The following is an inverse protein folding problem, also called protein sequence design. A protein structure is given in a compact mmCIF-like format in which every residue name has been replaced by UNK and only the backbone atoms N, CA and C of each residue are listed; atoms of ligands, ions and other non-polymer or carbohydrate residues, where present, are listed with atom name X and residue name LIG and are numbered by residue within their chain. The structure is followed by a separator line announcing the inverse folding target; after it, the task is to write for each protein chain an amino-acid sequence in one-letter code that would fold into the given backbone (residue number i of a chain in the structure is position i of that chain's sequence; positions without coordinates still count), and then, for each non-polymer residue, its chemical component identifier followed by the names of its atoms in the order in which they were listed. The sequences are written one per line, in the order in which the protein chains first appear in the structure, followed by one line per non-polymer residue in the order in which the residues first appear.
data_IF_773697018782
#
_entry.id   IF_773697018782
#
_cell.length_a   1.000
_cell.length_b   1.000
_cell.length_c   1.000
_cell.angle_alpha   90.00
_cell.angle_beta   90.00
_cell.angle_gamma   90.00
#
_symmetry.space_group_name_H-M   'P 1'
#
loop_
_entity.id
_entity.type
_entity.pdbx_description
1 polymer ?
#
# COMPACT_ATOMS: atom_id res chain seq x y z
N UNK A 1 16.18 -11.69 48.74
CA UNK A 1 16.19 -12.40 47.60
C UNK A 1 16.41 -13.82 48.19
N UNK A 2 17.37 -14.55 48.91
CA UNK A 2 16.91 -16.26 49.60
C UNK A 2 16.03 -16.67 49.49
N UNK A 3 15.13 -15.88 50.61
CA UNK A 3 13.61 -16.16 51.16
C UNK A 3 12.50 -16.52 49.69
N UNK A 4 12.80 -15.69 49.22
CA UNK A 4 12.06 -15.63 47.64
C UNK A 4 12.11 -16.91 47.19
N UNK A 5 13.69 -17.08 46.89
CA UNK A 5 13.78 -17.94 46.19
C UNK A 5 13.54 -19.85 46.93
N UNK A 6 13.77 -19.83 48.25
CA UNK A 6 13.02 -21.01 49.03
C UNK A 6 12.02 -20.84 48.72
N UNK A 7 10.79 -19.86 48.61
CA UNK A 7 9.19 -19.93 48.75
C UNK A 7 8.91 -20.30 47.28
N UNK A 8 9.35 -19.69 46.20
CA UNK A 8 8.89 -20.51 44.44
C UNK A 8 9.55 -21.81 44.98
N UNK A 9 10.76 -22.50 45.40
CA UNK A 9 11.13 -23.90 44.89
C UNK A 9 10.36 -24.67 45.86
N UNK A 10 9.63 -24.54 46.88
CA UNK A 10 8.92 -25.24 47.82
C UNK A 10 7.33 -25.28 46.84
N UNK A 11 6.94 -24.58 46.69
CA UNK A 11 5.45 -24.34 46.31
C UNK A 11 5.40 -24.61 44.55
N UNK A 12 6.29 -23.97 43.71
CA UNK A 12 6.12 -24.89 42.14
C UNK A 12 6.09 -25.50 42.23
N UNK A 13 6.23 -27.00 42.32
CA UNK A 13 5.54 -28.60 41.93
C UNK A 13 4.47 -28.75 42.50
N UNK A 14 4.27 -28.05 43.20
CA UNK A 14 2.58 -28.42 43.42
C UNK A 14 1.72 -27.37 42.58
N UNK A 15 1.78 -25.88 42.14
CA UNK A 15 1.47 -25.27 41.02
C UNK A 15 1.45 -25.48 39.79
N UNK A 16 2.47 -26.08 39.18
CA UNK A 16 2.64 -26.72 38.03
C UNK A 16 1.44 -27.39 37.63
N UNK A 17 0.82 -28.77 38.12
CA UNK A 17 -0.20 -29.47 37.61
C UNK A 17 -1.06 -29.15 37.86
N UNK A 18 -1.26 -27.98 38.42
CA UNK A 18 -2.93 -27.12 38.43
C UNK A 18 -2.99 -25.81 37.68
N UNK A 19 -1.93 -25.66 37.09
CA UNK A 19 -2.14 -24.35 36.36
C UNK A 19 -1.55 -24.96 35.05
N UNK A 20 -1.04 -26.19 34.68
CA UNK A 20 -0.43 -26.30 33.05
C UNK A 20 -1.48 -26.74 32.59
N UNK A 21 -2.49 -27.54 32.96
CA UNK A 21 -3.68 -28.05 31.85
C UNK A 21 -4.41 -26.76 31.18
N UNK A 22 -5.15 -25.88 32.28
CA UNK A 22 -5.73 -24.63 32.15
C UNK A 22 -4.92 -23.76 31.36
N UNK A 23 -3.45 -23.85 31.32
CA UNK A 23 -2.51 -22.94 30.55
C UNK A 23 -2.54 -23.50 29.26
N UNK A 24 -2.77 -25.07 28.70
CA UNK A 24 -2.37 -25.58 27.32
C UNK A 24 -4.11 -25.54 26.87
N UNK A 25 -4.69 -25.52 27.64
CA UNK A 25 -6.20 -25.51 27.59
C UNK A 25 -6.40 -24.15 26.91
N UNK A 26 -5.80 -23.09 27.42
CA UNK A 26 -6.17 -21.66 26.92
C UNK A 26 -5.07 -21.91 25.75
N UNK A 27 -4.07 -22.31 25.73
CA UNK A 27 -3.37 -22.12 24.32
C UNK A 27 -4.03 -22.55 23.66
N UNK A 28 -4.58 -23.93 23.58
CA UNK A 28 -5.14 -24.72 22.32
C UNK A 28 -6.46 -23.72 21.85
N UNK A 29 -7.19 -23.50 23.02
CA UNK A 29 -8.26 -22.55 22.68
C UNK A 29 -8.03 -21.15 21.92
N UNK A 30 -6.47 -20.11 22.09
CA UNK A 30 -6.46 -19.38 21.74
C UNK A 30 -5.64 -19.29 20.32
N UNK A 31 -4.33 -20.82 20.25
CA UNK A 31 -3.63 -20.65 18.68
C UNK A 31 -4.68 -20.91 17.77
N UNK A 32 -5.11 -21.99 17.71
CA UNK A 32 -6.35 -22.16 16.63
C UNK A 32 -6.84 -20.57 16.02
N UNK A 33 -8.30 -20.37 17.07
CA UNK A 33 -8.97 -19.69 16.04
C UNK A 33 -8.37 -18.09 16.01
N UNK A 34 -7.03 -17.78 16.75
CA UNK A 34 -6.14 -16.55 16.95
C UNK A 34 -5.58 -16.89 15.69
N UNK A 35 -5.02 -17.64 15.07
CA UNK A 35 -4.08 -18.24 13.38
C UNK A 35 -5.52 -18.12 12.59
N UNK A 36 -6.79 -18.70 12.75
CA UNK A 36 -7.69 -18.25 11.84
C UNK A 36 -8.06 -16.72 11.57
N UNK A 37 -8.44 -15.74 12.83
CA UNK A 37 -8.56 -14.49 12.51
C UNK A 37 -7.39 -13.71 11.84
N UNK A 38 -5.89 -14.25 12.11
CA UNK A 38 -4.80 -13.54 11.90
C UNK A 38 -5.21 -13.92 10.02
N UNK A 39 -4.94 -15.32 9.72
CA UNK A 39 -5.69 -15.92 8.46
C UNK A 39 -6.58 -14.39 7.46
N UNK A 40 -7.43 -14.41 8.10
CA UNK A 40 -8.81 -14.04 7.74
C UNK A 40 -8.54 -12.51 7.48
N UNK A 41 -7.80 -11.45 8.60
CA UNK A 41 -7.33 -10.24 8.44
C UNK A 41 -6.26 -9.88 7.61
N UNK A 42 -4.95 -11.34 7.69
CA UNK A 42 -3.81 -10.64 6.90
C UNK A 42 -3.98 -11.12 5.55
N UNK A 43 -4.31 -12.50 5.23
CA UNK A 43 -4.39 -13.46 4.29
C UNK A 43 -5.65 -13.65 3.28
N UNK A 44 -6.36 -12.54 3.75
CA UNK A 44 -8.07 -12.40 3.31
C UNK A 44 -8.24 -11.62 2.63
N UNK A 45 -8.56 -10.87 1.22
CA UNK A 45 -9.42 -9.52 1.02
C UNK A 45 -10.47 -9.32 1.62
N UNK A 46 -11.18 -9.69 1.53
CA UNK A 46 -12.85 -9.86 2.42
C UNK A 46 -12.46 -9.50 4.03
N UNK A 47 -11.67 -9.38 4.36
CA UNK A 47 -11.82 -8.72 6.05
C UNK A 47 -11.79 -6.84 5.23
N UNK A 48 -10.86 -6.65 4.45
CA UNK A 48 -11.11 -5.46 4.06
C UNK A 48 -12.70 -4.68 3.29
N UNK A 49 -13.34 -5.89 3.07
CA UNK A 49 -14.33 -5.40 2.09
C UNK A 49 -15.22 -5.41 3.36
N UNK A 50 -15.18 -5.97 4.46
CA UNK A 50 -16.51 -5.89 5.80
C UNK A 50 -16.44 -4.46 5.49
N UNK A 51 -15.60 -3.38 5.48
CA UNK A 51 -16.19 -1.57 5.13
C UNK A 51 -16.12 -1.07 4.23
N UNK A 52 -17.38 -0.24 4.44
CA UNK A 52 -17.77 0.85 3.34
C UNK A 52 -16.65 1.59 2.30
N UNK A 53 -15.58 1.99 3.76
CA UNK A 53 -14.82 2.86 2.98
C UNK A 53 -13.76 2.56 2.13
N UNK A 54 -13.77 1.17 1.79
CA UNK A 54 -12.94 0.39 0.85
C UNK A 54 -13.69 -0.35 -0.46
N UNK A 55 -15.04 0.66 -0.55
CA UNK A 55 -15.70 0.20 -1.75
C UNK A 55 -15.31 0.30 -2.88
N UNK A 56 -14.60 1.84 -3.14
CA UNK A 56 -13.95 1.86 -4.18
C UNK A 56 -12.65 1.20 -4.65
N UNK A 57 -11.78 0.98 -3.37
CA UNK A 57 -10.89 0.27 -4.00
C UNK A 57 -10.63 -0.84 -3.74
N UNK A 58 -12.24 -1.96 -3.12
CA UNK A 58 -12.24 -3.40 -3.48
C UNK A 58 -12.66 -2.99 -5.57
N UNK A 59 -13.39 -2.30 -5.29
CA UNK A 59 -13.86 -2.72 -7.17
C UNK A 59 -12.99 -1.90 -8.01
N UNK A 60 -11.69 -1.63 -7.74
CA UNK A 60 -10.71 -1.36 -9.03
C UNK A 60 -10.00 -2.70 -8.82
N UNK A 61 -9.29 -2.89 -7.52
CA UNK A 61 -8.48 -4.06 -6.96
C UNK A 61 -9.27 -5.41 -8.01
N UNK A 62 -10.48 -5.39 -7.67
CA UNK A 62 -11.02 -6.60 -8.39
C UNK A 62 -11.01 -6.52 -9.86
N UNK A 63 -11.49 -5.64 -10.24
CA UNK A 63 -11.27 -5.09 -11.73
C UNK A 63 -9.88 -5.54 -12.48
N UNK A 64 -8.45 -5.40 -11.59
CA UNK A 64 -7.87 -5.58 -12.42
C UNK A 64 -6.42 -7.07 -11.94
N UNK A 65 -5.54 -6.86 -12.33
CA UNK A 65 -4.29 -8.31 -12.40
C UNK A 65 -4.56 -8.71 -10.92
N UNK A 66 -3.69 -7.63 -10.24
CA UNK A 66 -3.78 -7.66 -8.83
C UNK A 66 -5.03 -8.08 -7.94
N UNK A 67 -6.42 -8.48 -8.84
CA UNK A 67 -7.44 -9.07 -7.77
C UNK A 67 -7.63 -10.57 -7.93
N UNK A 68 -6.48 -10.84 -9.19
CA UNK A 68 -6.91 -12.26 -9.36
C UNK A 68 -5.77 -12.75 -8.61
N UNK A 69 -4.40 -12.16 -8.26
CA UNK A 69 -2.92 -12.90 -7.48
C UNK A 69 -2.75 -12.24 -6.11
N UNK A 70 -2.99 -11.16 -5.77
CA UNK A 70 -3.04 -10.65 -4.44
C UNK A 70 -3.76 -10.06 -3.34
N UNK A 71 -4.05 -10.07 -2.14
CA UNK A 71 -4.39 -9.09 -1.42
C UNK A 71 -4.41 -8.47 -1.14
N UNK A 72 -5.45 -7.00 -0.36
CA UNK A 72 -4.93 -5.95 -0.13
C UNK A 72 -3.73 -5.61 0.89
N UNK A 73 -3.99 -6.80 1.48
CA UNK A 73 -2.68 -6.47 2.46
C UNK A 73 -1.21 -6.90 1.89
N UNK A 74 -1.10 -7.58 0.58
CA UNK A 74 0.01 -7.77 0.16
C UNK A 74 0.50 -6.22 -0.37
N UNK A 75 0.00 -4.86 -0.91
CA UNK A 75 0.59 -3.89 -0.92
C UNK A 75 0.46 -3.13 0.47
N UNK A 76 -0.62 -3.05 1.25
CA UNK A 76 -0.80 -2.15 2.61
C UNK A 76 -0.27 -3.12 3.74
N UNK A 77 1.02 -2.73 3.83
CA UNK A 77 1.60 -2.71 5.20
C UNK A 77 1.33 -1.54 5.95
N UNK A 78 0.43 -2.42 7.00
CA UNK A 78 0.35 -1.24 8.49
C UNK A 78 0.96 -1.86 9.56
N UNK A 79 1.77 -0.97 10.45
CA UNK A 79 1.91 -1.35 11.46
C UNK A 79 1.19 -2.16 12.59
N UNK A 80 1.32 -2.91 13.68
CA UNK A 80 0.78 -3.87 14.04
C UNK A 80 -0.39 -3.31 15.42
N UNK A 81 0.61 -1.96 15.35
CA UNK A 81 -0.18 -0.99 16.59
C UNK A 81 -1.08 -0.64 15.77
N UNK A 82 -1.65 0.00 15.11
CA UNK A 82 -2.35 1.10 14.01
C UNK A 82 -3.20 0.13 14.07
N UNK A 83 -3.27 -1.40 13.47
CA UNK A 83 -4.74 -2.42 13.72
C UNK A 83 -5.09 -2.74 15.04
N UNK A 84 -4.72 -2.69 16.51
CA UNK A 84 -4.83 -2.61 17.63
C UNK A 84 -5.59 -0.89 18.09
N UNK A 85 -5.17 0.11 17.42
CA UNK A 85 -5.72 1.02 17.82
C UNK A 85 -6.85 1.18 17.02
N UNK A 86 -7.49 0.70 15.88
CA UNK A 86 -8.52 0.32 15.06
C UNK A 86 -9.26 0.18 15.53
N UNK A 87 -9.09 -1.64 16.07
CA UNK A 87 -9.67 -2.32 16.86
C UNK A 87 -10.11 -1.76 18.10
N UNK A 88 -9.84 -0.69 18.62
CA UNK A 88 -10.03 -0.07 19.84
C UNK A 88 -11.22 0.96 19.45
N UNK A 89 -10.74 1.65 18.47
CA UNK A 89 -11.50 2.53 18.37
C UNK A 89 -12.86 2.41 17.62
N UNK A 90 -12.73 0.87 16.87
CA UNK A 90 -13.83 -0.10 16.54
C UNK A 90 -14.99 -0.32 17.36
N UNK A 91 -14.66 -0.79 18.03
CA UNK A 91 -14.91 -1.27 19.72
C UNK A 91 -15.73 -0.53 20.59
N UNK A 92 -14.65 0.81 20.56
CA UNK A 92 -15.37 1.90 21.98
C UNK A 92 -15.68 3.13 21.63
N UNK A 93 -15.84 3.56 20.01
CA UNK A 93 -16.15 4.98 19.19
C UNK A 93 -17.16 4.28 18.37
N UNK A 94 -17.60 5.42 17.86
CA UNK A 94 -18.25 5.55 16.16
C UNK A 94 -17.21 5.61 15.41
N UNK A 95 -17.76 4.96 14.58
CA UNK A 95 -17.05 4.11 13.12
C UNK A 95 -16.64 5.17 12.07
N UNK A 96 -17.05 6.53 12.77
CA UNK A 96 -16.62 7.80 11.70
C UNK A 96 -15.36 8.17 12.11
N UNK A 97 -14.58 7.97 13.24
CA UNK A 97 -13.44 8.73 13.67
C UNK A 97 -12.20 7.24 13.63
N UNK A 98 -12.71 6.24 12.63
CA UNK A 98 -11.46 5.59 11.93
C UNK A 98 -10.70 6.46 10.76
N UNK A 99 -9.36 6.65 11.10
CA UNK A 99 -8.80 7.16 9.89
C UNK A 99 -8.01 5.60 8.91
N UNK A 100 -8.57 5.72 8.18
CA UNK A 100 -7.79 4.69 7.58
C UNK A 100 -6.68 5.22 6.66
N UNK A 101 -5.68 5.83 6.47
CA UNK A 101 -4.34 6.01 5.65
C UNK A 101 -3.67 4.86 4.89
N UNK A 102 -4.12 4.73 3.60
CA UNK A 102 -3.24 3.68 2.65
C UNK A 102 -2.60 4.44 2.89
N UNK A 103 -0.93 3.38 2.89
CA UNK A 103 0.40 3.80 2.52
C UNK A 103 0.83 2.45 2.21
N UNK A 104 1.12 2.73 1.07
CA UNK A 104 1.93 2.08 -0.10
C UNK A 104 3.23 2.25 -0.30
N UNK A 105 4.25 1.31 0.36
CA UNK A 105 5.87 1.94 0.32
C UNK A 105 6.49 1.04 -1.58
N UNK A 106 6.81 2.32 -2.05
CA UNK A 106 7.40 1.77 -3.83
C UNK A 106 8.22 0.54 -3.67
N UNK A 107 8.79 0.08 -2.62
CA UNK A 107 9.61 -0.98 -2.22
C UNK A 107 8.80 -2.40 -2.40
N UNK A 108 7.59 -2.15 -2.14
CA UNK A 108 6.86 -3.24 -2.21
C UNK A 108 6.17 -3.52 -3.62
N UNK A 109 6.10 -2.37 -4.64
CA UNK A 109 6.40 -2.40 -6.43
C UNK A 109 7.08 -3.42 -7.08
N UNK A 110 8.77 -2.99 -6.22
CA UNK A 110 10.07 -3.02 -6.85
C UNK A 110 9.74 -4.51 -6.58
N UNK A 111 9.11 -5.10 -5.20
CA UNK A 111 9.61 -6.29 -4.77
C UNK A 111 8.83 -7.16 -5.99
N UNK A 112 8.40 -6.88 -6.94
CA UNK A 112 7.44 -7.71 -7.77
C UNK A 112 7.54 -7.66 -9.34
N UNK A 113 7.93 -6.24 -9.51
CA UNK A 113 8.14 -5.52 -11.00
C UNK A 113 9.31 -5.24 -11.60
N UNK A 114 10.17 -5.50 -10.33
CA UNK A 114 11.95 -4.83 -10.93
C UNK A 114 12.56 -6.15 -11.01
N UNK A 115 13.30 -6.53 -11.94
CA UNK A 115 13.98 -7.72 -12.38
C UNK A 115 15.16 -8.16 -11.34
N UNK A 116 15.42 -7.08 -10.56
CA UNK A 116 16.08 -8.01 -9.23
C UNK A 116 15.81 -7.39 -7.98
N UNK A 117 14.75 -7.74 -7.55
CA UNK A 117 13.89 -7.03 -6.47
C UNK A 117 14.61 -6.96 -5.03
N UNK A 118 15.58 -8.07 -4.53
CA UNK A 118 16.88 -8.07 -3.61
C UNK A 118 17.55 -6.93 -3.78
N UNK A 119 17.26 -6.34 -4.34
CA UNK A 119 18.53 -5.25 -4.67
C UNK A 119 18.06 -3.55 -4.78
N UNK A 120 17.13 -3.99 -4.96
CA UNK A 120 15.97 -2.51 -4.24
C UNK A 120 14.70 -2.51 -3.45
N UNK A 121 14.45 -3.40 -3.04
CA UNK A 121 13.38 -4.19 -2.02
C UNK A 121 13.97 -4.71 -0.49
N UNK A 122 13.74 -4.32 0.31
CA UNK A 122 14.27 -5.33 1.50
C UNK A 122 13.12 -6.03 2.23
N UNK A 123 11.56 -5.78 1.37
CA UNK A 123 10.19 -6.82 1.31
C UNK A 123 10.17 -7.63 0.84
N UNK A 124 10.01 -9.09 1.50
CA UNK A 124 9.89 -9.67 -0.04
C UNK A 124 8.52 -9.68 0.15
N UNK A 125 7.99 -9.57 -1.44
CA UNK A 125 6.64 -9.80 -1.75
C UNK A 125 6.02 -10.79 -1.14
N UNK A 126 4.65 -11.22 -1.44
CA UNK A 126 3.87 -12.28 -0.72
C UNK A 126 3.76 -13.94 -1.65
N UNK A 127 4.44 -13.33 -2.64
CA UNK A 127 4.59 -14.13 -4.09
C UNK A 127 5.67 -14.91 -3.83
N UNK A 128 5.48 -16.30 -4.44
CA UNK A 128 6.65 -16.96 -4.25
C UNK A 128 7.36 -16.77 -5.16
N UNK A 129 8.85 -17.61 -5.27
CA UNK A 129 10.15 -17.45 -6.55
C UNK A 129 9.11 -17.70 -7.74
N UNK A 130 8.06 -18.71 -7.43
CA UNK A 130 7.55 -19.50 -9.18
C UNK A 130 6.46 -18.17 -9.58
N UNK A 131 6.08 -17.94 -8.97
CA UNK A 131 4.56 -16.72 -9.04
C UNK A 131 5.06 -15.28 -9.77
N UNK A 132 6.74 -15.28 -9.18
CA UNK A 132 7.23 -14.30 -9.99
C UNK A 132 8.03 -14.05 -11.21
N UNK A 133 8.08 -15.70 -11.68
CA UNK A 133 8.34 -15.72 -13.08
C UNK A 133 7.71 -15.15 -14.41
N UNK A 134 6.39 -15.09 -14.19
CA UNK A 134 5.36 -14.71 -15.22
C UNK A 134 5.65 -14.01 -15.22
N UNK A 135 5.91 -12.38 -14.03
CA UNK A 135 5.43 -11.15 -13.65
C UNK A 135 6.20 -10.05 -14.98
N UNK A 136 5.22 -9.23 -15.46
CA UNK A 136 5.75 -8.12 -16.29
C UNK A 136 6.65 -7.40 -15.58
N UNK A 137 7.97 -7.53 -15.89
CA UNK A 137 9.32 -7.33 -15.65
C UNK A 137 9.31 -5.04 -15.97
N UNK A 138 8.73 -4.64 -15.11
CA UNK A 138 8.87 -2.88 -15.92
C UNK A 138 10.20 -2.20 -16.12
N UNK A 139 10.83 -2.75 -15.43
CA UNK A 139 12.77 -2.14 -15.69
C UNK A 139 12.99 -2.37 -16.93
N UNK A 140 12.20 -3.46 -17.69
CA UNK A 140 12.94 -4.16 -19.19
C UNK A 140 12.23 -3.24 -20.22
N UNK A 141 10.94 -2.54 -19.71
CA UNK A 141 10.80 -1.77 -20.88
C UNK A 141 11.20 -0.27 -20.97
N UNK A 142 11.50 -0.58 -21.97
CA UNK A 142 12.13 0.99 -22.49
C UNK A 142 11.28 2.45 -22.11
N UNK A 143 10.18 2.71 -21.45
CA UNK A 143 9.88 3.44 -21.11
C UNK A 143 9.28 3.64 -19.89
N UNK A 144 9.44 2.57 -18.54
CA UNK A 144 9.60 2.46 -17.37
C UNK A 144 11.43 3.29 -17.16
N UNK A 145 11.86 2.36 -17.80
CA UNK A 145 13.67 2.31 -17.21
C UNK A 145 13.25 3.90 -17.16
N UNK A 146 13.26 5.05 -19.16
CA UNK A 146 13.51 6.15 -18.87
C UNK A 146 12.98 6.67 -17.81
N UNK A 147 11.48 7.00 -17.07
CA UNK A 147 11.00 7.39 -16.23
C UNK A 147 11.55 7.73 -14.96
N UNK A 148 11.62 6.20 -14.86
CA UNK A 148 11.95 5.77 -13.26
C UNK A 148 13.67 6.30 -13.19
N UNK A 149 14.72 6.82 -14.25
CA UNK A 149 15.83 7.59 -14.22
C UNK A 149 15.73 8.69 -13.73
N UNK A 150 14.37 9.19 -14.47
CA UNK A 150 13.79 11.14 -14.53
C UNK A 150 13.62 11.53 -12.55
N UNK A 151 14.15 12.83 -12.49
CA UNK A 151 13.83 13.11 -11.29
C UNK A 151 12.31 13.99 -11.45
N UNK A 152 11.51 13.85 -10.57
CA UNK A 152 10.64 15.35 -10.51
C UNK A 152 10.64 15.91 -8.98
N UNK A 153 9.98 17.33 -9.28
CA UNK A 153 9.66 18.09 -7.47
C UNK A 153 8.42 17.83 -6.93
N UNK A 154 7.72 17.05 -7.90
CA UNK A 154 6.14 16.74 -7.18
C UNK A 154 6.19 15.87 -5.59
N UNK A 155 5.92 16.29 -4.58
CA UNK A 155 6.15 16.27 -3.67
C UNK A 155 5.74 14.32 -3.50
N UNK A 156 5.94 13.26 -2.43
CA UNK A 156 4.59 12.12 -2.85
C UNK A 156 4.00 12.47 -2.33
N UNK A 157 2.24 11.72 -2.17
CA UNK A 157 1.24 11.63 -1.80
C UNK A 157 1.65 11.52 -0.51
N UNK A 158 2.00 10.87 0.60
CA UNK A 158 2.48 10.94 1.72
C UNK A 158 2.69 12.38 2.69
N UNK A 159 3.35 13.16 1.61
CA UNK A 159 3.54 14.65 2.11
C UNK A 159 2.66 15.62 2.05
N UNK A 160 1.08 15.17 1.32
CA UNK A 160 0.20 15.84 1.30
C UNK A 160 -0.56 15.73 2.49
N UNK A 161 -0.51 16.41 3.42
CA UNK A 161 -1.60 16.05 4.51
C UNK A 161 -3.17 16.53 4.21
N UNK A 162 -3.20 15.56 3.54
CA UNK A 162 -4.70 15.15 2.94
C UNK A 162 -6.01 15.68 4.15
N UNK A 163 -5.65 15.41 5.22
CA UNK A 163 -6.57 15.35 6.26
C UNK A 163 -6.94 17.18 6.53
N UNK A 164 -5.56 18.14 5.96
CA UNK A 164 -5.80 19.48 6.93
C UNK A 164 -6.82 20.43 5.94
N UNK A 165 -6.82 20.19 4.97
CA UNK A 165 -7.61 21.01 3.50
C UNK A 165 -8.58 19.98 3.02
N UNK A 166 -9.58 20.29 3.73
CA UNK A 166 -11.10 19.55 3.07
C UNK A 166 -11.77 20.60 1.72
N UNK A 167 -10.77 21.40 1.20
CA UNK A 167 -11.06 22.16 0.20
C UNK A 167 -10.37 21.74 -1.43
N UNK A 168 -9.09 21.01 -0.81
CA UNK A 168 -8.20 20.68 -1.42
C UNK A 168 -8.96 18.82 -1.90
N UNK A 169 -9.43 18.18 -1.18
CA UNK A 169 -9.80 16.48 -1.22
C UNK A 169 -11.19 17.32 -2.43
N UNK A 170 -12.11 18.16 -2.52
CA UNK A 170 -12.97 18.50 -3.10
C UNK A 170 -12.41 18.78 -4.83
N UNK A 171 -11.61 19.12 -5.06
CA UNK A 171 -10.99 19.78 -6.56
C UNK A 171 -10.03 19.13 -6.77
N UNK A 172 -9.81 17.85 -5.94
CA UNK A 172 -8.81 16.58 -6.92
C UNK A 172 -9.63 15.57 -7.60
N UNK A 173 -9.78 16.24 -8.83
CA UNK A 173 -10.19 15.17 -10.12
C UNK A 173 -10.80 16.29 -11.10
N UNK A 174 -10.30 17.49 -11.02
CA UNK A 174 -10.55 18.40 -11.81
C UNK A 174 -8.98 18.74 -12.60
N UNK A 175 -8.82 18.82 -13.98
CA UNK A 175 -7.52 19.28 -14.63
C UNK A 175 -7.62 20.72 -14.05
N UNK A 176 -7.98 21.63 -13.37
CA UNK A 176 -7.79 22.72 -13.14
C UNK A 176 -6.43 22.93 -12.15
N UNK A 177 -5.71 23.98 -12.45
CA UNK A 177 -4.29 24.64 -11.91
C UNK A 177 -4.59 24.71 -10.51
N UNK A 178 -4.41 23.71 -9.82
CA UNK A 178 -4.05 24.13 -8.68
C UNK A 178 -2.60 24.88 -8.34
N UNK A 179 -2.86 26.50 -8.28
CA UNK A 179 -1.15 26.59 -8.18
C UNK A 179 -1.05 26.17 -6.00
N UNK A 180 -0.36 25.64 -6.43
CA UNK A 180 0.31 25.44 -4.82
C UNK A 180 1.10 26.65 -4.54
N UNK A 181 0.39 27.17 -3.49
CA UNK A 181 1.03 28.32 -2.89
C UNK A 181 2.20 27.98 -1.95
N UNK A 182 2.52 26.50 -1.84
CA UNK A 182 3.71 26.39 -0.98
C UNK A 182 5.12 26.61 -2.23
N UNK A 183 5.73 27.38 -1.72
CA UNK A 183 7.06 27.83 -1.99
C UNK A 183 8.25 27.12 -1.14
N UNK A 184 8.38 26.10 -0.94
CA UNK A 184 8.81 25.06 0.25
C UNK A 184 10.13 24.27 -0.33
N UNK A 185 11.09 24.37 -0.06
CA UNK A 185 11.99 23.70 -1.29
C UNK A 185 11.94 22.73 -1.57
N UNK A 186 11.50 22.55 -3.31
CA UNK A 186 10.95 21.31 -3.72
C UNK A 186 12.47 20.27 -3.61
N UNK A 187 12.64 19.46 -3.13
CA UNK A 187 13.77 18.46 -2.95
C UNK A 187 13.72 17.95 -4.44
N UNK A 188 14.51 17.87 -5.52
CA UNK A 188 14.06 16.70 -6.40
C UNK A 188 14.34 15.20 -5.87
N UNK A 189 13.63 14.45 -6.13
CA UNK A 189 13.78 13.02 -5.98
C UNK A 189 13.60 12.11 -7.26
N UNK A 190 13.92 11.03 -7.23
CA UNK A 190 13.71 10.19 -8.18
C UNK A 190 12.19 10.30 -8.72
N UNK A 191 11.57 9.62 -10.02
CA UNK A 191 10.24 9.28 -10.14
C UNK A 191 9.98 7.98 -9.56
N UNK A 192 8.84 7.73 -9.30
CA UNK A 192 8.29 6.25 -8.90
C UNK A 192 7.38 5.86 -8.81
N UNK A 193 7.03 4.46 -9.21
CA UNK A 193 5.59 3.63 -9.74
C UNK A 193 4.35 4.80 -9.00
N UNK A 194 4.22 4.81 -8.13
CA UNK A 194 3.20 5.58 -7.59
C UNK A 194 2.88 7.24 -7.77
N UNK A 195 3.91 7.40 -8.86
CA UNK A 195 3.47 8.91 -9.66
C UNK A 195 3.03 8.69 -10.96
N UNK A 196 2.97 7.56 -11.17
CA UNK A 196 2.24 7.22 -12.75
C UNK A 196 0.74 7.07 -12.08
N UNK A 197 0.96 5.98 -11.44
CA UNK A 197 0.42 4.79 -10.92
C UNK A 197 -0.52 5.31 -10.02
N UNK A 198 -2.29 4.96 -9.66
CA UNK A 198 -3.00 5.55 -8.39
C UNK A 198 -3.18 6.87 -8.52
N UNK A 199 -2.83 7.11 -10.01
CA UNK A 199 -3.31 8.62 -9.98
C UNK A 199 -3.67 10.28 -9.13
N UNK A 200 -3.68 11.07 -9.18
CA UNK A 200 -3.55 12.03 -8.23
C UNK A 200 -5.06 11.92 -7.84
N UNK A 201 -5.83 11.92 -6.17
CA UNK A 201 -4.91 11.92 -5.21
C UNK A 201 -4.02 10.62 -4.72
N UNK A 202 -3.14 10.01 -5.75
CA UNK A 202 -2.63 8.36 -4.90
C UNK A 202 -4.04 7.94 -4.12
N UNK A 203 -4.76 7.52 -5.10
CA UNK A 203 -5.72 6.63 -4.63
C UNK A 203 -5.15 5.23 -5.53
N UNK A 204 -4.37 4.91 -4.75
CA UNK A 204 -3.02 4.00 -5.16
C UNK A 204 -3.99 2.32 -5.65
N UNK A 205 -5.22 2.15 -5.19
CA UNK A 205 -6.11 1.46 -5.96
C UNK A 205 -6.03 1.55 -7.61
N UNK A 206 -5.82 2.62 -7.88
CA UNK A 206 -5.95 2.77 -9.38
C UNK A 206 -4.41 1.99 -10.07
N UNK A 207 -4.90 0.96 -10.58
CA UNK A 207 -3.50 -0.22 -11.07
C UNK A 207 -3.07 0.21 -12.43
N UNK A 208 -3.90 1.26 -13.20
CA UNK A 208 -3.36 2.05 -14.37
C UNK A 208 -2.40 3.53 -14.07
N UNK A 209 -1.59 3.41 -14.89
CA UNK A 209 -1.16 5.11 -14.89
C UNK A 209 -2.53 5.85 -15.67
N UNK A 210 -2.79 6.90 -15.48
CA UNK A 210 -3.28 8.09 -15.82
C UNK A 210 -3.05 8.68 -16.41
N UNK A 211 -4.27 9.38 -17.98
CA UNK A 211 -3.74 10.26 -18.47
C UNK A 211 -3.42 11.52 -17.69
N UNK A 212 -3.90 12.34 -16.83
CA UNK A 212 -3.86 12.74 -15.56
C UNK A 212 -2.52 13.09 -14.94
N UNK A 213 -2.13 12.01 -14.49
CA UNK A 213 -0.87 11.78 -13.48
C UNK A 213 0.39 12.21 -14.98
N UNK A 214 0.24 11.71 -15.79
CA UNK A 214 1.09 11.80 -17.16
C UNK A 214 1.14 13.39 -17.76
N UNK A 215 0.04 13.95 -17.68
CA UNK A 215 0.18 15.61 -17.76
C UNK A 215 0.53 16.22 -17.06
N UNK A 216 0.50 16.16 -15.81
CA UNK A 216 0.84 17.10 -14.72
C UNK A 216 2.19 16.85 -14.58
N UNK A 217 3.02 15.72 -14.50
CA UNK A 217 4.09 15.64 -14.46
C UNK A 217 4.85 16.35 -15.97
N UNK A 218 4.49 16.16 -17.31
CA UNK A 218 5.18 16.62 -18.19
C UNK A 218 4.75 18.41 -18.22
N UNK A 219 3.96 18.55 -17.68
CA UNK A 219 3.46 19.96 -17.81
C UNK A 219 5.06 20.91 -16.76
N UNK A 220 5.23 20.52 -15.85
CA UNK A 220 6.17 20.54 -14.74
C UNK A 220 7.57 20.00 -15.69
N UNK A 221 7.96 19.42 -16.48
CA UNK A 221 9.70 19.17 -16.63
C UNK A 221 9.81 19.24 -17.84
N UNK A 222 9.16 19.37 -18.99
CA UNK A 222 9.32 19.07 -20.37
C UNK A 222 8.56 20.55 -21.02
N UNK A 223 7.35 20.54 -21.29
CA UNK A 223 6.53 21.07 -21.91
C UNK A 223 5.01 21.13 -21.93
N UNK A 224 4.80 21.93 -22.22
CA UNK A 224 2.97 22.08 -22.14
C UNK A 224 2.64 20.70 -23.37
N UNK A 225 1.32 19.68 -22.68
CA UNK A 225 0.76 18.92 -23.82
C UNK A 225 0.18 19.35 -24.92
N UNK A 226 0.37 18.66 -26.41
CA UNK A 226 0.11 19.03 -27.47
C UNK A 226 -1.40 18.72 -27.58
N UNK A 227 -1.86 19.22 -28.05
CA UNK A 227 -3.29 19.32 -28.78
C UNK A 227 -3.97 17.84 -28.65
N UNK A 228 -3.29 17.22 -29.82
CA UNK A 228 -3.11 16.33 -29.57
C UNK A 228 -3.38 15.15 -28.75
N UNK A 229 -2.41 15.46 -27.64
CA UNK A 229 -2.10 15.02 -26.35
C UNK A 229 -3.11 14.88 -25.71
N UNK A 230 -3.78 16.26 -25.39
CA UNK A 230 -5.10 16.60 -24.61
C UNK A 230 -6.12 15.73 -25.04
N UNK A 231 -6.08 15.72 -26.84
CA UNK A 231 -7.46 15.27 -26.96
C UNK A 231 -7.24 13.58 -26.91
N UNK A 232 -6.13 12.85 -27.14
CA UNK A 232 -6.23 11.33 -27.40
C UNK A 232 -5.49 10.89 -25.89
N UNK A 233 -5.20 12.20 -24.47
CA UNK A 233 -4.06 11.16 -23.72
C UNK A 233 -3.18 10.65 -24.50
N UNK A 234 -1.95 10.58 -23.18
CA UNK A 234 -0.98 10.22 -23.52
C UNK A 234 -0.63 8.38 -23.59
N UNK A 235 -1.56 7.77 -22.81
CA UNK A 235 -1.62 6.62 -22.68
C UNK A 235 -1.71 5.64 -24.19
N UNK A 236 -2.70 6.57 -25.12
CA UNK A 236 -2.83 6.08 -26.29
C UNK A 236 -1.87 6.03 -27.06
N UNK A 237 -0.84 6.82 -27.48
CA UNK A 237 0.50 6.43 -27.79
C UNK A 237 1.41 5.95 -27.17
N UNK A 238 1.18 6.23 -26.08
CA UNK A 238 2.49 5.02 -25.23
C UNK A 238 1.95 3.79 -24.85
N UNK A 239 0.87 3.04 -24.97
CA UNK A 239 0.51 2.22 -24.32
C UNK A 239 0.79 0.40 -25.49
N UNK A 240 1.73 0.55 -26.40
CA UNK A 240 1.77 -0.01 -27.02
C UNK A 240 3.20 -0.64 -25.65
N UNK A 241 3.93 0.48 -26.10
CA UNK A 241 5.32 0.45 -24.93
C UNK A 241 5.22 0.11 -23.70
N UNK A 242 3.83 -0.17 -23.18
CA UNK A 242 3.46 -0.88 -22.02
C UNK A 242 2.84 -2.54 -22.16
N UNK A 243 2.51 -2.52 -23.60
CA UNK A 243 1.64 -4.14 -23.59
C UNK A 243 3.32 -4.66 -24.25
N UNK A 244 4.00 -4.44 -25.22
CA UNK A 244 4.70 -5.43 -25.65
C UNK A 244 6.09 -5.90 -24.96
N UNK A 245 6.00 -6.67 -23.62
CA UNK A 245 6.72 -8.00 -23.32
C UNK A 245 5.98 -8.58 -22.75
N UNK A 246 5.09 -9.63 -23.12
CA UNK A 246 4.66 -10.94 -22.89
C UNK A 246 5.42 -12.13 -23.34
#
# INVERSE_FOLDING_TARGET
MKRLIEYTKRYLPSLVPLLLPSLLLGMAIGLYPGYQAYKYIWKDAGFCLTCHQHDYAQISWQESVHGEITTCHDCHHQPLRQYVEEMFVLATQDSKHIKHIPNIQNELCEACHISNPHSRSSLSGPLEDEDLEGMPMIDKTQLHALHLSEKTTVPLPKEFAVHKNRSLQQSYGRLNKQKSDQKKDEEERLITCVDCHGGIPNRAHNFSATDASCANCHEKTAHKPSELQESFGCRICHFPEFLIEQ
#
